data_IF_815809076617
#
_entry.id   IF_815809076617
#
_cell.length_a   1.000
_cell.length_b   1.000
_cell.length_c   1.000
_cell.angle_alpha   90.00
_cell.angle_beta   90.00
_cell.angle_gamma   90.00
#
_symmetry.space_group_name_H-M   'P 1'
#
loop_
_entity.id
_entity.type
_entity.pdbx_description
1 polymer ?
#
# COMPACT_ATOMS: atom_id res chain seq x y z
N UNK A 1 4.67 58.35 -7.06
CA UNK A 1 4.14 57.47 -6.97
C UNK A 1 4.28 56.94 -4.94
N UNK A 2 3.03 56.53 -4.75
CA UNK A 2 2.70 56.68 -3.12
C UNK A 2 2.92 55.67 -2.04
N UNK A 3 3.50 56.17 -0.89
CA UNK A 3 4.38 55.25 -0.27
C UNK A 3 3.76 53.59 0.33
N UNK A 4 2.17 54.21 -0.29
CA UNK A 4 1.05 52.72 -0.03
C UNK A 4 1.03 51.73 -1.16
N UNK A 5 1.56 52.31 -1.62
CA UNK A 5 1.41 51.35 -3.15
C UNK A 5 2.69 50.53 -3.04
N UNK A 6 3.73 50.78 -2.52
CA UNK A 6 4.99 50.42 -2.26
C UNK A 6 5.37 49.18 -1.01
N UNK A 7 4.07 49.59 -0.03
CA UNK A 7 3.62 48.41 1.04
C UNK A 7 2.70 47.26 0.51
N UNK A 8 1.82 47.64 -0.22
CA UNK A 8 1.17 46.53 -0.56
C UNK A 8 1.77 45.55 -1.80
N UNK A 9 2.85 46.15 -2.70
CA UNK A 9 3.63 45.46 -3.43
C UNK A 9 4.49 44.10 -2.39
N UNK A 10 5.31 44.97 -1.63
CA UNK A 10 5.91 44.03 -0.57
C UNK A 10 5.31 43.10 0.26
N UNK A 11 3.57 43.45 0.73
CA UNK A 11 3.17 42.35 1.43
C UNK A 11 2.53 41.14 -0.10
N UNK A 12 2.36 41.73 -0.91
CA UNK A 12 2.28 40.65 -1.99
C UNK A 12 3.13 39.96 -2.58
N UNK A 13 4.34 40.20 -2.17
CA UNK A 13 5.73 38.92 -2.40
C UNK A 13 5.94 38.38 -1.07
N UNK A 14 5.70 39.20 -0.02
CA UNK A 14 6.04 37.89 1.47
C UNK A 14 4.89 37.29 1.02
N UNK A 15 3.38 37.23 1.06
CA UNK A 15 2.37 36.24 0.72
C UNK A 15 2.51 35.21 -0.31
N UNK A 16 2.99 35.49 -1.18
CA UNK A 16 4.05 34.37 -2.19
C UNK A 16 4.62 33.88 -1.72
N UNK A 17 6.56 34.24 -1.20
CA UNK A 17 7.05 33.35 -0.60
C UNK A 17 6.86 32.33 0.59
N UNK A 18 5.24 32.88 1.05
CA UNK A 18 5.12 32.05 2.16
C UNK A 18 3.96 30.36 1.62
N UNK A 19 3.43 31.00 0.41
CA UNK A 19 2.39 30.18 0.12
C UNK A 19 3.25 29.03 -0.55
N UNK A 20 4.83 29.26 -0.37
CA UNK A 20 4.72 27.69 -1.14
C UNK A 20 5.90 26.81 -0.62
N UNK A 21 5.24 27.03 0.59
CA UNK A 21 5.18 25.74 1.67
C UNK A 21 3.95 25.08 1.16
N UNK A 22 3.70 24.57 0.00
CA UNK A 22 2.62 23.58 -0.26
C UNK A 22 3.27 22.63 0.44
N UNK A 23 2.87 21.41 1.36
CA UNK A 23 2.61 20.20 2.07
C UNK A 23 2.82 19.48 0.76
N UNK A 24 4.40 18.91 1.12
CA UNK A 24 4.93 17.57 -0.27
C UNK A 24 3.32 16.43 -0.06
N UNK A 25 3.04 16.61 -1.23
CA UNK A 25 1.97 15.59 -1.44
C UNK A 25 2.62 14.24 -1.49
N UNK A 26 2.45 13.33 -0.84
CA UNK A 26 2.89 11.84 -1.16
C UNK A 26 2.43 11.12 -2.74
N UNK A 27 4.01 11.28 -3.49
CA UNK A 27 3.56 10.61 -4.61
C UNK A 27 3.97 9.39 -4.57
N UNK A 28 3.24 8.85 -5.67
CA UNK A 28 3.52 6.87 -6.00
C UNK A 28 4.90 6.73 -5.71
N UNK A 29 6.14 7.42 -5.62
CA UNK A 29 7.69 6.93 -5.63
C UNK A 29 7.87 6.99 -4.23
N UNK A 30 6.62 7.75 -3.64
CA UNK A 30 7.65 8.17 -2.04
C UNK A 30 6.39 6.88 -1.68
N UNK A 31 5.44 6.40 -1.93
CA UNK A 31 4.62 5.13 -1.60
C UNK A 31 4.95 3.84 -1.96
N UNK A 32 6.15 4.19 -2.52
CA UNK A 32 6.97 2.70 -3.27
C UNK A 32 7.97 2.15 -2.47
N UNK A 33 8.97 3.38 -1.62
CA UNK A 33 9.88 3.72 -0.76
C UNK A 33 9.51 3.40 0.40
N UNK A 34 8.32 3.84 0.81
CA UNK A 34 7.65 3.54 2.05
C UNK A 34 7.31 2.18 1.48
N UNK A 35 6.71 1.62 0.95
CA UNK A 35 6.25 0.30 1.03
C UNK A 35 7.38 -0.83 0.78
N UNK A 36 8.29 -0.81 -0.24
CA UNK A 36 9.11 -1.61 -0.48
C UNK A 36 9.78 -2.41 1.42
N UNK A 37 10.18 -3.41 0.67
CA UNK A 37 10.63 -4.77 2.07
C UNK A 37 9.79 -6.26 2.34
N UNK A 38 9.92 -6.90 2.99
CA UNK A 38 9.75 -8.33 3.36
C UNK A 38 8.34 -8.32 3.93
N UNK A 39 7.15 -9.15 3.43
CA UNK A 39 6.51 -8.76 4.44
C UNK A 39 5.66 -10.49 4.60
N UNK A 40 4.90 -10.74 5.86
CA UNK A 40 4.01 -11.72 5.52
C UNK A 40 3.16 -11.70 6.05
N UNK A 41 1.94 -11.85 4.72
CA UNK A 41 0.50 -11.70 5.03
C UNK A 41 0.49 -13.56 5.97
N UNK A 42 -0.59 -12.86 7.42
CA UNK A 42 -1.04 -14.34 7.62
C UNK A 42 -2.66 -14.12 7.12
N UNK A 43 -3.06 -15.33 6.82
CA UNK A 43 -4.36 -15.73 6.53
C UNK A 43 -5.09 -16.75 7.50
N UNK A 44 -6.35 -16.52 7.67
CA UNK A 44 -7.12 -17.61 8.43
C UNK A 44 -7.47 -19.18 8.08
N UNK A 45 -7.27 -19.10 6.64
CA UNK A 45 -7.54 -19.80 5.99
C UNK A 45 -6.35 -20.75 5.38
N UNK A 46 -5.09 -19.85 4.62
CA UNK A 46 -4.44 -20.88 4.00
C UNK A 46 -3.03 -20.67 4.28
N UNK A 47 -2.84 -20.00 5.95
CA UNK A 47 -1.65 -20.12 5.94
C UNK A 47 -0.71 -18.67 5.91
N UNK A 48 0.63 -19.26 5.66
CA UNK A 48 1.10 -17.55 5.82
C UNK A 48 1.87 -17.64 4.30
N UNK A 49 1.56 -16.18 4.15
CA UNK A 49 2.12 -15.56 2.00
C UNK A 49 3.22 -14.77 2.56
N UNK A 50 4.20 -15.65 2.08
CA UNK A 50 5.87 -14.69 2.23
C UNK A 50 5.82 -14.08 0.58
N UNK A 51 5.94 -12.96 1.13
CA UNK A 51 6.20 -12.02 -0.35
C UNK A 51 7.07 -10.37 0.04
N UNK A 52 7.71 -10.10 -1.08
CA UNK A 52 8.69 -8.92 -1.20
C UNK A 52 8.37 -7.87 -2.63
N UNK A 53 8.51 -6.95 -1.80
CA UNK A 53 7.94 -5.57 -2.74
C UNK A 53 9.33 -4.97 -3.22
N UNK A 54 9.74 -4.77 -4.27
CA UNK A 54 10.93 -4.31 -4.79
C UNK A 54 10.58 -2.73 -4.86
N UNK A 55 12.06 -2.53 -5.00
CA UNK A 55 12.20 -0.87 -5.05
C UNK A 55 11.62 -0.02 -6.43
N UNK A 56 11.53 -1.26 -7.24
CA UNK A 56 10.55 -0.90 -8.85
C UNK A 56 9.39 -1.11 -8.52
N UNK A 57 8.50 -1.25 -7.60
CA UNK A 57 7.17 -1.64 -7.49
C UNK A 57 7.14 -3.22 -7.84
N UNK A 58 7.65 -3.86 -8.17
CA UNK A 58 6.87 -5.40 -8.78
C UNK A 58 6.96 -6.31 -7.27
N UNK A 59 5.77 -6.83 -7.51
CA UNK A 59 5.14 -7.90 -6.21
C UNK A 59 6.52 -9.31 -6.73
N UNK A 60 6.73 -9.81 -5.91
CA UNK A 60 6.99 -11.20 -5.51
C UNK A 60 6.90 -12.21 -3.81
N UNK A 61 6.02 -13.21 -4.76
CA UNK A 61 5.70 -13.93 -3.50
C UNK A 61 7.20 -15.37 -3.58
N UNK A 62 7.60 -15.03 -2.56
CA UNK A 62 8.74 -15.98 -2.20
C UNK A 62 8.23 -17.31 -1.63
N UNK A 63 7.24 -17.72 -1.02
CA UNK A 63 6.98 -18.65 -0.21
C UNK A 63 5.59 -18.54 0.07
N UNK A 64 4.38 -19.89 -0.46
CA UNK A 64 3.19 -19.85 0.21
C UNK A 64 2.89 -20.79 0.62
N UNK A 65 2.51 -20.87 1.84
CA UNK A 65 2.04 -22.91 2.25
C UNK A 65 1.26 -23.34 1.51
N UNK A 66 0.47 -22.81 0.31
CA UNK A 66 -0.25 -23.29 -0.54
C UNK A 66 0.76 -24.02 -1.99
N UNK A 67 1.82 -23.36 -2.05
CA UNK A 67 2.83 -23.76 -3.44
C UNK A 67 3.47 -24.34 -2.91
N UNK A 68 3.72 -25.43 -3.11
CA UNK A 68 5.39 -25.71 -2.88
C UNK A 68 6.69 -25.18 -3.46
N UNK A 69 7.52 -24.41 -3.17
CA UNK A 69 8.80 -23.49 -3.84
C UNK A 69 9.64 -24.32 -5.31
N UNK A 70 9.05 -25.45 -5.61
CA UNK A 70 9.73 -25.98 -6.54
C UNK A 70 8.90 -25.59 -7.81
N UNK A 71 7.55 -25.21 -8.06
CA UNK A 71 6.73 -24.93 -9.23
C UNK A 71 7.73 -23.25 -8.85
N UNK A 72 7.59 -22.32 -10.20
CA UNK A 72 8.23 -20.90 -9.86
C UNK A 72 7.85 -20.06 -9.53
N UNK A 73 8.33 -19.48 -8.38
CA UNK A 73 7.69 -18.31 -7.85
C UNK A 73 7.41 -16.74 -8.90
N UNK A 74 7.53 -17.40 -10.07
CA UNK A 74 7.04 -15.97 -10.98
C UNK A 74 5.57 -16.51 -11.98
N UNK A 75 5.10 -17.45 -10.89
CA UNK A 75 3.18 -17.94 -11.91
C UNK A 75 2.23 -18.14 -10.44
N UNK A 76 3.08 -17.56 -9.11
CA UNK A 76 1.78 -17.43 -8.49
C UNK A 76 1.05 -15.93 -8.83
N UNK A 77 -0.46 -16.07 -8.81
CA UNK A 77 -1.48 -14.86 -9.01
C UNK A 77 -1.30 -13.85 -8.36
N UNK A 78 -0.65 -12.93 -8.06
CA UNK A 78 -0.35 -11.97 -7.12
C UNK A 78 -0.50 -10.69 -8.03
N UNK A 79 -1.24 -9.23 -7.86
CA UNK A 79 -1.64 -8.83 -8.48
C UNK A 79 -1.37 -7.29 -7.67
N UNK A 80 -0.24 -6.40 -8.14
CA UNK A 80 -0.26 -5.13 -7.59
C UNK A 80 -0.24 -3.83 -8.13
N UNK A 81 -1.35 -2.57 -7.74
CA UNK A 81 -1.25 -1.72 -8.37
C UNK A 81 -1.67 -0.42 -7.48
N UNK A 82 -1.24 0.61 -7.92
CA UNK A 82 -1.29 2.05 -7.60
C UNK A 82 -1.81 2.53 -7.86
N UNK A 83 -2.75 3.07 -7.14
CA UNK A 83 -4.28 4.35 -7.09
C UNK A 83 -3.92 5.16 -6.70
N UNK A 84 -3.19 6.43 -7.67
CA UNK A 84 -3.47 8.13 -7.07
C UNK A 84 -4.94 8.78 -7.49
N UNK A 85 -5.38 9.85 -6.93
CA UNK A 85 -6.29 10.48 -7.34
C UNK A 85 -7.45 10.50 -6.49
N UNK A 86 -8.66 10.60 -7.16
CA UNK A 86 -9.86 10.40 -6.91
C UNK A 86 -10.27 9.07 -6.78
N UNK A 87 -9.93 8.14 -5.80
CA UNK A 87 -10.42 6.67 -5.20
C UNK A 87 -10.95 6.65 -4.24
N UNK A 88 -11.82 7.64 -4.30
CA UNK A 88 -13.42 7.67 -3.02
C UNK A 88 -12.48 6.97 -1.67
N UNK A 89 -11.31 6.42 -0.87
CA UNK A 89 -10.58 6.29 -0.20
C UNK A 89 -10.51 6.94 0.70
N UNK A 90 -8.73 7.85 -0.24
CA UNK A 90 -7.95 8.67 0.85
C UNK A 90 -7.85 10.18 0.38
N UNK A 91 -8.87 10.58 -0.38
CA UNK A 91 -8.65 12.12 -0.68
C UNK A 91 -7.38 12.46 -1.67
N UNK A 92 -7.11 11.57 -2.49
CA UNK A 92 -6.29 12.00 -3.59
C UNK A 92 -4.60 10.83 -3.00
N UNK A 93 -4.72 11.01 -1.99
CA UNK A 93 -3.55 9.68 -1.76
C UNK A 93 -3.27 8.84 -2.40
N UNK A 94 -1.58 8.51 -2.50
CA UNK A 94 -1.50 6.99 -3.36
C UNK A 94 -1.69 6.15 -2.44
N UNK A 95 -2.36 5.17 -2.95
CA UNK A 95 -2.83 3.81 -2.56
C UNK A 95 -2.34 2.55 -3.20
N UNK A 96 -1.74 1.33 -2.27
CA UNK A 96 -1.23 0.37 -3.11
C UNK A 96 -2.04 -0.58 -3.05
N UNK A 97 -2.66 -1.36 -4.22
CA UNK A 97 -3.74 -2.43 -3.59
C UNK A 97 -3.21 -3.55 -3.96
N UNK A 98 -3.05 -4.63 -2.60
CA UNK A 98 -2.50 -6.07 -3.64
C UNK A 98 -3.55 -7.06 -3.10
N UNK A 99 -3.34 -7.33 -4.19
CA UNK A 99 -4.42 -8.84 -3.98
C UNK A 99 -3.50 -10.30 -4.95
N UNK A 100 -3.71 -11.27 -3.80
CA UNK A 100 -3.19 -12.28 -3.99
C UNK A 100 -4.56 -13.78 -3.72
N UNK A 101 -4.24 -14.04 -5.40
CA UNK A 101 -5.52 -15.40 -5.70
C UNK A 101 -4.83 -16.52 -5.28
N UNK A 102 -5.71 -17.64 -5.00
CA UNK A 102 -5.89 -18.79 -4.57
C UNK A 102 -6.83 -19.46 -5.09
N UNK A 103 -6.67 -20.93 -5.28
CA UNK A 103 -7.72 -21.56 -5.63
C UNK A 103 -7.50 -21.99 -7.19
N UNK A 104 -8.68 -21.98 -7.97
CA UNK A 104 -9.20 -22.97 -9.47
C UNK A 104 -9.82 -21.82 -9.70
N UNK A 105 -10.14 -21.99 -11.54
CA UNK A 105 -11.07 -21.26 -12.26
C UNK A 105 -12.92 -21.53 -11.57
N UNK A 106 -13.37 -22.33 -10.67
CA UNK A 106 -14.34 -22.64 -10.53
C UNK A 106 -14.41 -22.47 -9.06
N UNK A 107 -13.02 -21.67 -8.00
CA UNK A 107 -13.53 -21.72 -6.69
C UNK A 107 -12.24 -21.26 -6.59
N UNK A 108 -12.07 -19.87 -5.91
CA UNK A 108 -10.63 -18.88 -5.76
C UNK A 108 -11.25 -17.83 -4.59
N UNK A 109 -9.61 -18.12 -3.79
CA UNK A 109 -10.28 -16.90 -2.55
C UNK A 109 -8.67 -16.07 -2.78
N UNK A 110 -9.30 -14.72 -2.99
CA UNK A 110 -8.89 -13.43 -2.64
C UNK A 110 -8.42 -12.80 -1.76
N UNK A 111 -7.07 -12.65 -1.41
CA UNK A 111 -6.48 -11.76 -0.02
C UNK A 111 -6.28 -10.20 -0.71
N UNK A 112 -7.39 -9.20 -0.42
CA UNK A 112 -6.73 -7.75 -1.12
C UNK A 112 -6.49 -7.21 0.63
N UNK A 113 -4.88 -6.61 0.06
CA UNK A 113 -4.29 -5.58 1.04
C UNK A 113 -4.93 -4.57 0.39
N UNK A 114 -5.16 -3.41 1.37
CA UNK A 114 -4.96 -2.08 1.03
C UNK A 114 -3.78 -1.24 1.86
N UNK A 115 -2.78 -0.49 1.31
CA UNK A 115 -1.59 -0.07 1.76
C UNK A 115 -1.82 1.64 1.61
N UNK A 116 -1.10 2.47 2.70
CA UNK A 116 -0.61 3.75 2.02
C UNK A 116 0.52 4.47 2.82
N UNK A 117 1.13 5.21 2.70
CA UNK A 117 2.14 6.11 3.11
C UNK A 117 1.46 7.02 3.86
N UNK A 118 1.74 7.39 4.98
CA UNK A 118 1.72 8.71 5.67
C UNK A 118 3.01 9.25 5.97
N UNK A 119 2.92 10.91 6.06
CA UNK A 119 3.94 11.86 6.76
C UNK A 119 3.65 11.51 7.86
N UNK A 120 5.07 11.68 8.66
CA UNK A 120 4.75 11.75 10.12
C UNK A 120 5.67 13.05 10.07
N UNK A 121 4.85 13.63 11.21
CA UNK A 121 5.37 15.45 11.39
C UNK A 121 6.64 15.34 11.23
N UNK A 122 7.46 14.63 11.82
CA UNK A 122 8.76 14.81 12.46
C UNK A 122 9.92 14.12 10.78
N UNK A 123 9.24 14.54 9.67
CA UNK A 123 9.53 14.37 8.14
C UNK A 123 10.84 13.34 7.68
N UNK A 124 11.29 12.47 8.82
CA UNK A 124 12.75 11.69 8.50
C UNK A 124 11.84 10.40 7.48
N UNK A 125 11.28 9.97 7.73
CA UNK A 125 10.27 9.03 6.45
C UNK A 125 9.22 8.71 6.49
N UNK A 126 8.48 8.74 5.17
CA UNK A 126 6.88 7.95 5.54
C UNK A 126 6.57 6.92 6.28
N UNK A 127 5.66 6.61 6.82
CA UNK A 127 5.00 5.64 7.43
C UNK A 127 3.92 4.90 6.58
N UNK A 128 4.47 3.36 6.75
CA UNK A 128 3.37 2.60 5.83
C UNK A 128 2.27 2.17 7.09
N UNK A 129 0.85 2.56 6.66
CA UNK A 129 -0.16 2.11 6.87
C UNK A 129 -0.85 1.17 6.29
N UNK A 130 -2.12 0.44 7.11
CA UNK A 130 -2.42 -0.65 6.45
C UNK A 130 -3.74 0.13 6.94
N UNK A 131 -4.55 0.12 5.64
CA UNK A 131 -6.06 0.70 5.41
C UNK A 131 -7.10 -0.52 5.62
N UNK A 132 -7.00 -1.43 5.10
CA UNK A 132 -7.76 -2.56 5.02
C UNK A 132 -6.76 -3.64 4.44
N UNK A 133 -7.71 -4.91 5.10
CA UNK A 133 -6.97 -6.40 4.57
C UNK A 133 -8.91 -7.41 4.82
N UNK A 134 -8.83 -7.94 3.65
CA UNK A 134 -10.24 -8.68 3.74
C UNK A 134 -9.77 -9.90 2.69
N UNK A 135 -10.80 -11.15 2.88
CA UNK A 135 -10.55 -12.15 1.72
C UNK A 135 -11.75 -12.62 1.65
N UNK A 136 -11.72 -12.48 0.10
CA UNK A 136 -13.22 -12.83 -0.05
C UNK A 136 -13.26 -14.62 -1.13
N UNK A 137 -13.81 -15.65 -1.17
CA UNK A 137 -14.35 -16.53 -2.21
C UNK A 137 -15.39 -15.46 -3.32
N UNK A 138 -14.87 -16.52 -4.17
CA UNK A 138 -15.36 -16.50 -5.38
C UNK A 138 -15.70 -17.75 -6.21
N UNK A 139 -16.69 -18.25 -6.14
CA UNK A 139 -17.24 -19.02 -6.81
C UNK A 139 -18.21 -19.18 -7.88
N UNK A 140 -16.96 -19.07 -9.00
CA UNK A 140 -17.03 -18.59 -10.45
C UNK A 140 -18.27 -19.31 -10.84
N UNK A 141 -18.96 -20.58 -10.96
CA UNK A 141 -20.37 -21.00 -11.25
C UNK A 141 -21.34 -20.62 -10.81
N UNK A 142 -21.11 -19.85 -9.78
CA UNK A 142 -22.71 -19.46 -8.94
C UNK A 142 -22.60 -18.15 -8.83
N UNK A 143 -21.48 -17.04 -9.33
CA UNK A 143 -21.33 -16.01 -9.80
C UNK A 143 -21.56 -15.35 -8.15
N UNK A 144 -21.32 -15.66 -7.16
CA UNK A 144 -21.25 -15.07 -5.61
C UNK A 144 -19.85 -15.49 -5.31
N UNK A 145 -20.01 -13.70 -4.85
CA UNK A 145 -18.63 -13.48 -4.25
C UNK A 145 -18.98 -13.45 -2.37
N UNK A 146 -17.99 -14.07 -1.14
CA UNK A 146 -19.09 -14.24 -0.02
C UNK A 146 -17.04 -13.33 0.74
N UNK A 147 -17.41 -12.60 1.63
CA UNK A 147 -16.15 -12.48 2.47
C UNK A 147 -16.07 -13.01 3.72
N UNK A 148 -15.18 -13.83 3.41
CA UNK A 148 -14.46 -14.69 4.65
C UNK A 148 -14.46 -14.47 5.80
N UNK A 149 -13.08 -13.30 5.79
CA UNK A 149 -12.25 -12.81 6.64
C UNK A 149 -12.65 -11.34 6.69
N UNK A 150 -12.23 -10.57 7.65
CA UNK A 150 -11.91 -9.14 7.40
C UNK A 150 -10.50 -8.91 8.59
N UNK A 151 -9.27 -8.15 8.28
CA UNK A 151 -8.84 -7.86 8.91
C UNK A 151 -7.73 -8.71 9.10
N UNK A 152 -7.37 -9.22 8.05
CA UNK A 152 -5.62 -10.09 7.79
C UNK A 152 -4.59 -9.59 8.68
N UNK A 153 -4.12 -10.24 9.40
CA UNK A 153 -2.69 -9.86 10.05
C UNK A 153 -1.59 -9.97 8.98
N UNK A 154 -0.75 -8.40 8.67
CA UNK A 154 -0.06 -8.05 7.42
C UNK A 154 1.56 -8.20 8.39
N UNK A 155 2.85 -8.75 8.31
CA UNK A 155 3.60 -8.29 8.68
C UNK A 155 4.55 -8.11 8.18
N UNK A 156 5.26 -6.99 8.28
CA UNK A 156 6.50 -6.50 7.90
C UNK A 156 7.99 -6.35 8.60
N UNK A 157 8.97 -6.83 7.76
CA UNK A 157 10.17 -6.84 8.36
C UNK A 157 10.73 -5.67 8.62
N UNK A 158 11.35 -5.41 9.46
CA UNK A 158 12.55 -4.24 10.35
C UNK A 158 13.55 -4.69 10.25
N UNK A 159 14.82 -3.96 9.63
CA UNK A 159 15.88 -3.90 9.58
C UNK A 159 16.42 -3.65 10.89
N UNK A 160 16.02 -2.15 11.44
CA UNK A 160 16.32 -2.09 13.07
C UNK A 160 16.22 -3.00 14.03
N UNK A 161 15.10 -3.42 13.80
CA UNK A 161 14.63 -4.56 15.36
C UNK A 161 15.09 -6.07 14.84
N UNK A 162 15.57 -6.33 13.65
CA UNK A 162 15.76 -7.55 12.86
C UNK A 162 14.60 -8.63 13.00
N UNK A 163 13.59 -7.61 12.85
CA UNK A 163 12.10 -8.92 13.01
C UNK A 163 10.84 -7.97 12.29
N UNK A 164 9.87 -9.35 12.03
CA UNK A 164 8.63 -9.03 11.39
C UNK A 164 7.77 -8.09 13.02
N UNK A 165 7.26 -7.22 12.19
CA UNK A 165 5.86 -6.08 12.85
C UNK A 165 5.07 -5.91 12.23
N UNK A 166 3.98 -6.03 13.40
CA UNK A 166 2.78 -6.25 12.81
C UNK A 166 2.11 -4.61 12.42
N UNK A 167 1.68 -4.73 10.85
CA UNK A 167 0.97 -3.54 10.72
C UNK A 167 -0.08 -3.19 10.88
N UNK A 168 -0.37 -1.54 11.37
CA UNK A 168 -1.83 -1.26 12.22
C UNK A 168 -2.18 -0.57 10.99
#
# INVERSE_FOLDING_TARGET
MEPIMMKVISFLFLTAFICTNSLASIGKGELIEAIKGRYILQTNEAGEIHFLIRSSGKLQVIKSDWYDSNESATTYPAKFTIEQGDNGLLRGMPVGHLIFSEGSDEQAIDYHLILTAEQNWNRENPSIRLLSSFALENDGPNEVATVLSTKLSLLKYSVKYKKFILLK
#
